data_IF_918049202273
#
_entry.id   IF_918049202273
#
_cell.length_a   1.000
_cell.length_b   1.000
_cell.length_c   1.000
_cell.angle_alpha   90.00
_cell.angle_beta   90.00
_cell.angle_gamma   90.00
#
_symmetry.space_group_name_H-M   'P 1'
#
loop_
_entity.id
_entity.type
_entity.pdbx_description
1 polymer ?
#
# COMPACT_ATOMS: atom_id res chain seq x y z
N UNK A 1 -16.92 -2.31 17.91
CA UNK A 1 -15.54 -1.78 17.98
C UNK A 1 -14.76 -1.50 16.98
N UNK A 2 -14.71 -0.23 16.90
CA UNK A 2 -13.57 -0.05 15.48
C UNK A 2 -12.35 0.12 16.01
N UNK A 3 -11.74 -1.05 14.50
CA UNK A 3 -10.57 -0.86 15.16
C UNK A 3 -9.53 0.34 14.92
N UNK A 4 -10.02 1.45 15.94
CA UNK A 4 -8.91 3.03 16.12
C UNK A 4 -7.28 2.63 15.67
N UNK A 5 -6.87 3.48 15.04
CA UNK A 5 -5.26 3.84 15.17
C UNK A 5 -4.77 2.84 14.00
N UNK A 6 -4.79 2.01 13.09
CA UNK A 6 -3.72 1.44 12.41
C UNK A 6 -3.35 2.42 11.62
N UNK A 7 -1.82 2.36 12.02
CA UNK A 7 -0.74 3.83 11.21
C UNK A 7 -0.10 2.60 10.18
N UNK A 8 -0.10 3.13 8.99
CA UNK A 8 1.25 2.34 8.13
C UNK A 8 3.03 3.48 8.28
N UNK A 9 3.79 2.22 8.20
CA UNK A 9 5.07 2.73 8.31
C UNK A 9 6.04 3.51 7.00
N UNK A 10 6.22 4.85 7.27
CA UNK A 10 6.93 4.52 5.87
C UNK A 10 8.05 5.38 5.99
N UNK A 11 9.03 5.18 5.12
CA UNK A 11 10.35 5.04 5.01
C UNK A 11 10.88 5.61 3.75
N UNK A 12 11.54 6.69 3.63
CA UNK A 12 11.88 7.52 2.47
C UNK A 12 12.90 6.62 1.75
N UNK A 13 12.95 6.62 0.93
CA UNK A 13 13.64 5.95 -0.88
C UNK A 13 14.03 6.65 -1.55
N UNK A 14 14.96 7.42 -2.39
CA UNK A 14 14.97 8.27 -3.46
C UNK A 14 13.62 9.72 -3.21
N UNK A 15 14.34 9.70 -2.21
CA UNK A 15 13.31 10.84 -2.17
C UNK A 15 11.62 10.66 -2.26
N UNK A 16 11.26 9.58 -2.62
CA UNK A 16 10.12 9.16 -2.51
C UNK A 16 9.23 7.73 -1.21
N UNK A 17 8.41 8.52 -0.74
CA UNK A 17 7.43 7.92 0.14
C UNK A 17 7.81 6.19 -0.31
N UNK A 18 7.95 5.32 -0.12
CA UNK A 18 7.73 3.79 0.33
C UNK A 18 7.06 3.38 1.59
N UNK A 19 6.25 2.26 1.88
CA UNK A 19 5.10 1.80 2.79
C UNK A 19 5.68 0.46 3.18
N UNK A 20 5.69 0.33 4.20
CA UNK A 20 5.96 -1.11 5.10
C UNK A 20 4.80 -2.15 4.95
N UNK A 21 5.19 -2.71 4.10
CA UNK A 21 4.03 -3.95 3.55
C UNK A 21 2.87 -4.62 4.74
N UNK A 22 3.55 -5.13 5.61
CA UNK A 22 2.96 -5.69 6.53
C UNK A 22 1.87 -4.91 7.75
N UNK A 23 2.13 -3.67 7.58
CA UNK A 23 1.21 -2.91 8.02
C UNK A 23 0.02 -2.22 7.36
N UNK A 24 0.16 -2.15 6.06
CA UNK A 24 -0.65 -2.34 4.70
C UNK A 24 -1.58 -3.58 5.00
N UNK A 25 -0.84 -4.63 4.89
CA UNK A 25 -1.40 -5.78 5.13
C UNK A 25 -2.48 -5.93 6.54
N UNK A 26 -1.79 -5.81 7.65
CA UNK A 26 -2.60 -5.65 8.90
C UNK A 26 -3.91 -4.48 8.63
N UNK A 27 -3.65 -3.29 8.31
CA UNK A 27 -4.98 -2.50 7.65
C UNK A 27 -6.06 -2.96 6.91
N UNK A 28 -5.67 -3.86 5.88
CA UNK A 28 -6.74 -4.38 5.06
C UNK A 28 -6.66 -5.89 5.15
N UNK A 29 -6.61 -6.78 6.39
CA UNK A 29 -7.00 -7.62 6.68
C UNK A 29 -6.35 -8.96 6.24
N UNK A 30 -5.23 -8.57 5.74
CA UNK A 30 -4.78 -9.61 4.61
C UNK A 30 -3.29 -10.63 5.68
N UNK A 31 -3.76 -11.67 5.56
CA UNK A 31 -2.94 -12.65 6.84
C UNK A 31 -1.60 -12.92 6.45
N UNK A 32 -1.34 -13.23 5.08
CA UNK A 32 0.29 -13.15 4.28
C UNK A 32 0.71 -12.09 3.39
N UNK A 33 1.40 -11.30 4.24
CA UNK A 33 1.93 -10.22 3.49
C UNK A 33 3.40 -11.03 2.71
N UNK A 34 3.67 -12.12 3.12
CA UNK A 34 5.03 -12.84 1.52
C UNK A 34 4.43 -13.09 0.40
N UNK A 35 2.54 -13.79 0.59
CA UNK A 35 2.08 -14.02 -0.83
C UNK A 35 1.60 -12.85 -1.68
N UNK A 36 1.26 -11.60 -0.70
CA UNK A 36 1.20 -10.72 -1.42
C UNK A 36 2.07 -9.88 -1.81
N UNK A 37 3.62 -9.51 -1.36
CA UNK A 37 5.13 -9.36 -1.93
C UNK A 37 4.97 -10.41 -3.44
N UNK A 38 4.69 -11.23 -3.28
CA UNK A 38 4.98 -12.45 -4.21
C UNK A 38 4.23 -12.03 -5.68
N UNK A 39 3.19 -11.21 -5.39
CA UNK A 39 2.33 -10.78 -6.35
C UNK A 39 2.31 -9.50 -6.91
N UNK A 40 3.18 -8.97 -6.54
CA UNK A 40 4.12 -7.66 -7.07
C UNK A 40 5.25 -7.66 -7.82
N UNK A 41 5.31 -6.84 -8.94
CA UNK A 41 6.46 -6.65 -10.06
C UNK A 41 8.06 -6.24 -8.51
N UNK A 42 8.81 -6.13 -9.30
CA UNK A 42 10.34 -6.13 -8.79
C UNK A 42 10.67 -4.87 -8.53
N UNK A 43 10.08 -3.88 -8.91
CA UNK A 43 10.26 -2.15 -9.25
C UNK A 43 9.56 -1.77 -8.25
N UNK A 44 7.81 -2.54 -7.98
CA UNK A 44 7.11 -2.08 -6.52
C UNK A 44 6.89 -2.12 -5.17
N UNK A 45 7.99 -2.95 -5.14
CA UNK A 45 8.53 -3.71 -3.61
C UNK A 45 10.25 -3.45 -3.73
N UNK A 46 10.41 -3.58 -2.44
CA UNK A 46 11.85 -3.82 -1.86
C UNK A 46 12.13 -4.62 -0.41
N UNK A 47 13.32 -4.81 -0.05
CA UNK A 47 13.99 -5.02 1.43
C UNK A 47 14.89 -3.78 2.05
N UNK A 48 14.39 -3.26 3.07
CA UNK A 48 15.17 -2.19 4.02
C UNK A 48 15.16 -2.90 5.51
N UNK A 49 16.61 -2.53 6.24
CA UNK A 49 16.63 -2.64 7.19
C UNK A 49 15.53 -1.45 7.96
N UNK A 50 15.15 -1.75 9.22
CA UNK A 50 13.91 -0.85 9.53
C UNK A 50 14.15 -1.17 11.35
N UNK A 51 14.83 -0.05 12.12
CA UNK A 51 14.31 -0.04 13.42
C UNK A 51 13.38 -0.16 14.09
N UNK A 52 13.10 -1.27 14.72
CA UNK A 52 11.82 -1.57 15.31
C UNK A 52 11.98 -1.85 17.35
N UNK A 53 11.17 -1.71 17.78
CA UNK A 53 11.30 -2.39 18.86
C UNK A 53 11.75 -3.31 19.32
N UNK A 54 11.26 -4.48 18.36
CA UNK A 54 12.48 -5.88 18.12
C UNK A 54 14.13 -5.56 18.20
N UNK A 55 14.43 -4.44 17.90
CA UNK A 55 15.72 -4.01 17.06
C UNK A 55 15.72 -3.58 15.34
N UNK A 56 17.00 -4.02 14.72
CA UNK A 56 16.68 -4.15 13.22
C UNK A 56 16.37 -5.06 12.45
N UNK A 57 14.83 -4.82 12.03
CA UNK A 57 14.67 -6.41 11.12
C UNK A 57 14.71 -5.99 9.84
N UNK A 58 14.68 -6.51 9.10
CA UNK A 58 14.38 -6.90 7.04
C UNK A 58 12.45 -6.69 6.99
N UNK A 59 12.33 -5.44 6.08
CA UNK A 59 10.84 -5.20 6.27
C UNK A 59 10.87 -5.25 4.57
N UNK A 60 10.11 -5.76 4.07
CA UNK A 60 9.44 -5.51 2.88
C UNK A 60 8.73 -4.30 2.80
N UNK A 61 9.49 -4.00 1.66
CA UNK A 61 8.44 -2.19 1.53
C UNK A 61 7.99 -1.76 0.19
N UNK A 62 6.95 -0.90 -0.35
CA UNK A 62 6.38 -1.38 -1.38
C UNK A 62 6.18 0.34 -1.94
N UNK A 63 6.23 1.32 -2.85
CA UNK A 63 5.99 2.05 -3.45
C UNK A 63 4.40 2.29 -3.62
N UNK A 64 4.08 3.88 -4.00
CA UNK A 64 2.55 4.31 -4.40
C UNK A 64 2.14 2.94 -5.35
N UNK A 65 3.05 2.85 -6.07
CA UNK A 65 2.15 1.63 -7.24
C UNK A 65 2.15 0.69 -6.54
N UNK A 66 2.75 0.02 -5.92
CA UNK A 66 2.57 -1.24 -4.96
C UNK A 66 1.91 -1.51 -3.93
N UNK A 67 1.55 -0.36 -3.35
CA UNK A 67 0.82 0.25 -2.21
C UNK A 67 -0.64 -0.01 -3.00
N UNK A 68 -0.94 0.83 -4.32
CA UNK A 68 -2.43 0.76 -4.94
C UNK A 68 -2.77 -0.63 -5.48
N UNK A 69 -1.84 -1.41 -5.73
CA UNK A 69 -2.32 -2.65 -6.54
C UNK A 69 -2.30 -3.70 -4.76
N UNK A 70 -2.06 -3.71 -3.98
CA UNK A 70 -2.30 -3.96 -2.72
C UNK A 70 -4.18 -3.61 -2.54
N UNK A 71 -4.22 -2.61 -2.18
CA UNK A 71 -5.75 -1.80 -1.98
C UNK A 71 -6.71 -2.18 -2.79
N UNK A 72 -6.12 -1.99 -4.20
CA UNK A 72 -7.36 -2.16 -5.65
C UNK A 72 -7.67 -3.85 -5.35
N UNK A 73 -6.73 -4.53 -4.76
CA UNK A 73 -7.43 -5.85 -4.83
C UNK A 73 -7.82 -6.65 -3.41
N UNK A 74 -8.10 -5.59 -2.57
CA UNK A 74 -8.45 -5.64 -1.40
C UNK A 74 -10.12 -5.77 -1.15
N UNK A 75 -10.59 -7.05 -0.73
CA UNK A 75 -12.30 -7.02 -0.60
C UNK A 75 -12.36 -6.32 0.61
N UNK A 76 -11.69 -5.79 1.56
CA UNK A 76 -12.34 -4.74 2.36
C UNK A 76 -13.19 -3.59 2.13
N UNK A 77 -14.50 -3.46 2.96
CA UNK A 77 -15.70 -2.43 2.69
C UNK A 77 -14.79 -0.99 2.42
N UNK A 78 -13.72 -0.50 3.06
CA UNK A 78 -13.16 0.84 2.79
C UNK A 78 -12.16 0.50 1.53
N UNK A 79 -11.50 -0.09 1.21
CA UNK A 79 -11.02 -0.05 0.00
C UNK A 79 -11.85 -0.82 -0.99
N UNK A 80 -12.74 -1.13 -1.03
CA UNK A 80 -14.06 -1.50 -2.32
C UNK A 80 -14.39 0.58 -2.63
N UNK A 81 -14.72 0.91 -1.10
CA UNK A 81 -15.05 2.44 -1.10
C UNK A 81 -14.08 3.20 -1.99
N UNK A 82 -12.96 3.04 -1.57
CA UNK A 82 -11.77 3.63 -2.69
C UNK A 82 -12.13 3.35 -3.82
N UNK A 83 -11.50 1.71 -4.28
CA UNK A 83 -11.38 1.17 -5.26
C UNK A 83 -12.77 1.83 -6.28
N UNK A 84 -14.03 1.95 -6.04
CA UNK A 84 -15.17 2.70 -6.13
C UNK A 84 -14.85 4.48 -6.83
N UNK A 85 -14.51 4.69 -5.56
CA UNK A 85 -14.27 6.18 -5.96
C UNK A 85 -13.32 6.91 -6.79
N UNK A 86 -12.13 5.77 -7.31
CA UNK A 86 -10.99 5.96 -8.20
C UNK A 86 -11.94 5.64 -9.28
N UNK A 87 -12.18 4.44 -9.46
CA UNK A 87 -12.55 4.20 -11.03
C UNK A 87 -13.87 4.80 -12.00
N UNK A 88 -14.59 5.04 -10.64
CA UNK A 88 -16.31 6.27 -10.77
C UNK A 88 -15.52 7.98 -11.14
N UNK A 89 -15.06 8.45 -10.42
CA UNK A 89 -14.77 9.69 -10.40
C UNK A 89 -12.99 10.18 -10.68
N UNK A 90 -12.39 9.68 -10.23
CA UNK A 90 -10.48 9.80 -10.43
C UNK A 90 -10.40 9.86 -11.99
N UNK A 91 -10.29 8.42 -12.16
CA UNK A 91 -10.07 8.12 -13.46
C UNK A 91 -10.72 8.42 -14.61
N UNK A 92 -12.03 8.55 -15.15
CA UNK A 92 -12.93 9.22 -15.57
C UNK A 92 -12.98 10.70 -15.50
N UNK A 93 -12.32 11.37 -14.39
CA UNK A 93 -12.02 12.67 -14.46
C UNK A 93 -10.50 12.95 -15.01
N UNK A 94 -9.59 12.31 -15.15
CA UNK A 94 -8.24 12.42 -15.57
C UNK A 94 -8.81 12.14 -17.20
N UNK A 95 -9.27 11.22 -17.88
CA UNK A 95 -9.48 10.73 -18.60
C UNK A 95 -10.32 12.12 -19.55
N UNK A 96 -11.20 12.89 -18.91
CA UNK A 96 -11.86 13.85 -19.17
C UNK A 96 -10.99 15.36 -19.42
N UNK A 97 -10.05 15.94 -18.34
CA UNK A 97 -9.26 16.69 -18.15
C UNK A 97 -8.24 16.47 -19.33
N UNK A 98 -7.47 15.63 -19.79
CA UNK A 98 -6.37 14.94 -19.64
C UNK A 98 -4.60 15.17 -18.94
N UNK A 99 -5.31 15.46 -17.52
CA UNK A 99 -4.35 15.51 -16.52
C UNK A 99 -4.21 14.41 -15.92
N UNK A 100 -3.43 13.72 -16.12
CA UNK A 100 -1.90 12.78 -15.64
C UNK A 100 -0.67 14.04 -14.68
N UNK A 101 -0.78 14.40 -13.75
CA UNK A 101 0.02 15.25 -13.76
C UNK A 101 0.88 14.62 -12.14
#
# INVERSE_FOLDING_TARGET
MYADDQTVCTVTVDDEPSFVLADICAVLDIVNPYNVAACLDEDEKGVRPLDTRGGIQSVTIVNESGMYQVVLRSDKPEARAFKRWVMHEVLPSIRRTGSAR
#
